data_IF_417833046797
#
_entry.id   IF_417833046797
#
_cell.length_a   1.000
_cell.length_b   1.000
_cell.length_c   1.000
_cell.angle_alpha   90.00
_cell.angle_beta   90.00
_cell.angle_gamma   90.00
#
_symmetry.space_group_name_H-M   'P 1'
#
loop_
_entity.id
_entity.type
_entity.pdbx_description
1 polymer ?
#
# COMPACT_ATOMS: atom_id res chain seq x y z
N UNK A 1 31.09 32.88 20.16
CA UNK A 1 29.99 32.95 19.82
C UNK A 1 30.49 32.65 18.16
N UNK A 2 30.16 31.44 18.19
CA UNK A 2 30.68 30.55 16.85
C UNK A 2 29.11 30.79 16.58
N UNK A 3 29.00 30.80 14.91
CA UNK A 3 27.60 30.71 14.52
C UNK A 3 27.23 29.53 13.62
N UNK A 4 25.88 29.26 13.96
CA UNK A 4 25.54 27.91 13.76
C UNK A 4 24.95 27.51 12.15
N UNK A 5 25.33 26.64 11.80
CA UNK A 5 25.59 26.22 10.60
C UNK A 5 23.89 26.03 10.13
N UNK A 6 23.19 26.33 9.11
CA UNK A 6 21.79 25.85 9.36
C UNK A 6 21.46 25.20 8.05
N UNK A 7 22.65 24.11 7.54
CA UNK A 7 22.04 22.72 7.08
C UNK A 7 22.53 21.77 7.23
N UNK A 8 21.73 21.66 8.49
CA UNK A 8 20.99 20.02 9.36
C UNK A 8 19.79 19.99 8.80
N UNK A 9 19.69 19.48 7.85
CA UNK A 9 18.26 18.72 7.61
C UNK A 9 18.33 17.47 7.90
N UNK A 10 17.21 17.48 9.11
CA UNK A 10 16.80 16.16 10.50
C UNK A 10 17.14 15.06 9.39
N UNK A 11 17.84 14.12 9.93
CA UNK A 11 17.69 12.85 9.30
C UNK A 11 16.62 12.26 9.25
N UNK A 12 15.88 11.75 8.52
CA UNK A 12 14.34 11.01 8.72
C UNK A 12 15.08 9.72 9.56
N UNK A 13 14.24 9.61 10.65
CA UNK A 13 13.87 8.71 11.66
C UNK A 13 13.73 7.51 10.93
N UNK A 14 14.95 6.73 10.76
CA UNK A 14 15.02 5.05 10.42
C UNK A 14 13.83 4.57 11.06
N UNK A 15 12.89 3.75 10.36
CA UNK A 15 11.93 3.25 10.83
C UNK A 15 12.87 1.93 11.12
N UNK A 16 13.17 1.88 12.70
CA UNK A 16 14.12 0.31 13.07
C UNK A 16 13.48 -0.65 13.07
N UNK A 17 13.17 -1.90 11.94
CA UNK A 17 13.50 -3.11 12.17
C UNK A 17 12.45 -3.64 11.97
N UNK A 18 11.45 -3.21 11.79
CA UNK A 18 10.06 -4.17 11.62
C UNK A 18 9.65 -3.84 10.05
N UNK A 19 9.11 -4.82 9.86
CA UNK A 19 8.24 -4.80 8.26
C UNK A 19 6.95 -3.64 7.93
N UNK A 20 7.13 -2.54 8.25
CA UNK A 20 5.84 -1.54 8.39
C UNK A 20 5.43 -1.19 6.79
N UNK A 21 4.35 -1.15 6.25
CA UNK A 21 4.04 -0.40 5.08
C UNK A 21 4.80 0.77 4.97
N UNK A 22 5.64 0.81 3.85
CA UNK A 22 6.73 2.09 3.50
C UNK A 22 5.98 2.79 2.44
N UNK A 23 5.17 2.19 1.62
CA UNK A 23 4.81 2.41 0.13
C UNK A 23 3.52 1.71 -0.49
N UNK A 24 2.97 2.50 -1.26
CA UNK A 24 1.33 1.85 -2.08
C UNK A 24 1.75 2.07 -3.42
N UNK A 25 1.29 1.09 -4.24
CA UNK A 25 1.91 0.81 -5.82
C UNK A 25 1.04 0.46 -6.17
N UNK A 26 0.99 0.75 -7.93
CA UNK A 26 -0.35 0.17 -8.70
C UNK A 26 0.91 -0.34 -10.02
N UNK A 27 0.45 -1.87 -9.95
CA UNK A 27 1.10 -2.38 -11.21
C UNK A 27 -0.35 -2.04 -12.50
N UNK A 28 0.39 -1.28 -13.68
CA UNK A 28 -0.28 -1.12 -14.34
C UNK A 28 0.08 -1.84 -15.92
N UNK A 29 -0.97 -1.97 -17.22
CA UNK A 29 -0.20 -2.29 -18.32
C UNK A 29 -0.18 -0.94 -18.78
N UNK A 30 -0.71 0.34 -18.60
CA UNK A 30 -0.27 1.56 -19.42
C UNK A 30 -0.13 2.54 -18.57
N UNK A 31 0.92 3.48 -18.61
CA UNK A 31 1.25 4.25 -17.51
C UNK A 31 0.67 5.89 -17.85
N UNK A 32 0.29 6.08 -19.15
CA UNK A 32 -0.29 7.18 -19.30
C UNK A 32 -1.48 7.27 -19.63
N UNK A 33 -2.21 6.04 -19.62
CA UNK A 33 -4.08 5.79 -19.57
C UNK A 33 -4.14 5.77 -17.76
N UNK A 34 -2.92 5.14 -16.77
CA UNK A 34 -3.07 5.41 -15.16
C UNK A 34 -3.03 6.72 -15.00
N UNK A 35 -2.16 7.33 -15.62
CA UNK A 35 -1.24 9.03 -15.27
C UNK A 35 -2.53 9.77 -15.21
N UNK A 36 -3.38 10.03 -16.67
CA UNK A 36 -4.41 10.60 -16.77
C UNK A 36 -5.53 10.14 -16.22
N UNK A 37 -5.85 9.07 -15.70
CA UNK A 37 -7.14 8.52 -15.26
C UNK A 37 -6.62 9.52 -13.68
N UNK A 38 -5.48 8.96 -12.88
CA UNK A 38 -5.37 9.45 -11.33
C UNK A 38 -5.08 10.92 -11.31
N UNK A 39 -4.74 11.85 -12.70
CA UNK A 39 -5.22 13.34 -12.78
C UNK A 39 -5.96 13.68 -12.31
N UNK A 40 -6.95 12.61 -13.00
CA UNK A 40 -8.46 13.52 -13.29
C UNK A 40 -9.44 13.12 -11.93
N UNK A 41 -8.96 12.14 -11.25
CA UNK A 41 -9.86 11.50 -10.42
C UNK A 41 -9.51 11.64 -9.20
N UNK A 42 -8.12 11.91 -8.40
CA UNK A 42 -7.59 11.95 -7.27
C UNK A 42 -6.20 13.69 -7.57
N UNK A 43 -6.93 14.22 -8.55
CA UNK A 43 -5.94 15.30 -8.42
C UNK A 43 -4.70 15.48 -8.58
N UNK A 44 -3.88 14.19 -8.71
CA UNK A 44 -2.76 13.64 -8.61
C UNK A 44 -1.84 14.49 -9.94
N UNK A 45 -0.61 14.99 -9.29
CA UNK A 45 0.91 15.82 -10.82
C UNK A 45 1.56 13.91 -10.15
N UNK A 46 2.04 14.05 -11.44
CA UNK A 46 3.37 12.80 -11.52
C UNK A 46 4.87 13.10 -12.01
N UNK A 47 5.61 12.24 -11.82
CA UNK A 47 6.83 12.88 -11.62
C UNK A 47 7.63 11.40 -12.40
N UNK A 48 8.54 11.60 -13.73
CA UNK A 48 9.45 10.48 -13.19
C UNK A 48 10.45 9.84 -12.05
N UNK A 49 10.16 8.86 -11.47
CA UNK A 49 10.72 8.40 -10.27
C UNK A 49 12.38 8.04 -10.84
N UNK A 50 13.43 7.12 -9.64
CA UNK A 50 14.37 6.70 -10.26
C UNK A 50 14.30 5.35 -10.12
N UNK A 51 13.27 4.91 -10.20
CA UNK A 51 12.74 3.37 -11.07
C UNK A 51 12.61 3.09 -12.36
N UNK A 52 13.50 3.83 -13.11
CA UNK A 52 12.91 3.77 -14.95
C UNK A 52 11.85 4.76 -15.02
N UNK A 53 12.00 4.41 -16.89
CA UNK A 53 11.30 5.44 -17.61
C UNK A 53 9.71 4.65 -17.57
N UNK A 54 9.21 3.00 -17.28
CA UNK A 54 7.94 2.64 -16.65
C UNK A 54 7.65 2.68 -15.29
N UNK A 55 8.03 3.94 -14.76
CA UNK A 55 7.79 4.00 -13.35
C UNK A 55 7.15 5.52 -13.37
N UNK A 56 6.25 6.26 -12.27
CA UNK A 56 5.84 7.42 -11.89
C UNK A 56 5.59 7.48 -10.30
N UNK A 57 5.92 8.19 -10.06
CA UNK A 57 5.64 8.90 -9.08
C UNK A 57 4.67 10.07 -8.97
N UNK A 58 3.54 9.66 -8.21
CA UNK A 58 2.10 9.96 -7.98
C UNK A 58 2.63 11.14 -6.84
N UNK A 59 2.55 12.24 -6.26
CA UNK A 59 2.57 13.76 -5.76
C UNK A 59 0.49 14.01 -5.23
N UNK A 60 0.47 14.24 -4.40
CA UNK A 60 -0.70 15.21 -3.77
C UNK A 60 -0.22 16.11 -3.29
N UNK A 61 -0.45 17.50 -3.31
CA UNK A 61 -0.11 19.29 -2.69
C UNK A 61 1.61 18.47 -3.00
N UNK A 62 2.16 17.80 -3.88
CA UNK A 62 3.89 18.72 -4.29
C UNK A 62 4.23 17.25 -3.07
N UNK A 63 3.87 15.92 -2.11
CA UNK A 63 3.82 15.27 -1.26
C UNK A 63 3.95 13.54 -2.05
N UNK A 64 5.04 13.53 -2.07
CA UNK A 64 4.66 11.75 -2.63
C UNK A 64 3.70 10.93 -1.81
N UNK A 65 2.77 10.14 -2.64
CA UNK A 65 1.45 9.51 -2.13
C UNK A 65 1.51 8.09 -2.62
N UNK A 66 2.15 7.87 -3.90
CA UNK A 66 1.70 6.30 -4.83
C UNK A 66 2.88 6.39 -5.79
N UNK A 67 3.15 5.00 -6.04
CA UNK A 67 4.15 4.80 -7.46
C UNK A 67 3.41 3.99 -8.10
N UNK A 68 3.38 4.27 -9.95
CA UNK A 68 2.75 3.48 -11.06
C UNK A 68 3.60 2.90 -11.49
N UNK A 69 3.23 1.70 -12.08
CA UNK A 69 4.26 0.95 -12.89
C UNK A 69 4.16 0.16 -14.11
N UNK A 70 4.29 -0.03 -15.31
CA UNK A 70 3.58 -0.01 -16.62
C UNK A 70 4.08 -1.60 -16.30
N UNK A 71 4.47 -2.69 -15.45
CA UNK A 71 4.97 -3.49 -15.43
C UNK A 71 4.14 -5.05 -15.42
N UNK A 72 2.59 -4.81 -15.38
CA UNK A 72 2.07 -5.64 -15.40
C UNK A 72 2.35 -6.85 -16.46
N UNK A 73 2.19 -6.44 -17.72
CA UNK A 73 2.52 -8.02 -18.75
C UNK A 73 3.95 -7.98 -19.07
N UNK A 74 4.90 -6.98 -18.84
CA UNK A 74 6.13 -7.91 -18.54
C UNK A 74 7.00 -8.78 -17.47
N UNK A 75 5.84 -8.56 -16.73
CA UNK A 75 5.58 -9.82 -15.41
C UNK A 75 4.85 -10.92 -15.37
N UNK A 76 4.17 -10.89 -16.50
CA UNK A 76 2.72 -12.04 -16.34
C UNK A 76 1.66 -11.93 -14.99
N UNK A 77 1.81 -10.33 -14.35
CA UNK A 77 1.06 -10.11 -12.91
C UNK A 77 -0.65 -9.82 -13.45
N UNK A 78 -1.02 -9.72 -12.20
CA UNK A 78 -2.32 -8.75 -12.59
C UNK A 78 -2.51 -7.09 -12.27
N UNK A 79 -3.15 -6.68 -12.70
CA UNK A 79 -3.49 -4.67 -12.97
C UNK A 79 -3.77 -5.15 -11.14
N UNK A 80 -3.14 -4.05 -10.08
CA UNK A 80 -3.58 -4.54 -9.09
C UNK A 80 -2.71 -3.07 -8.03
N UNK A 81 -3.60 -2.54 -7.03
CA UNK A 81 -3.05 -1.78 -6.30
C UNK A 81 -2.23 -2.76 -5.03
N UNK A 82 -1.05 -2.12 -4.62
CA UNK A 82 -0.63 -3.02 -3.34
C UNK A 82 0.14 -2.27 -2.41
N UNK A 83 0.14 -2.82 -1.33
CA UNK A 83 1.48 -2.27 -0.61
C UNK A 83 2.63 -2.82 -0.53
N UNK A 84 3.66 -2.30 -0.15
CA UNK A 84 4.89 -2.65 0.03
C UNK A 84 5.13 -2.78 1.49
N UNK A 85 6.05 -3.44 1.89
CA UNK A 85 6.52 -3.48 3.28
C UNK A 85 8.02 -3.24 3.31
N UNK A 86 8.93 -2.44 3.74
CA UNK A 86 10.11 -2.18 4.44
C UNK A 86 10.69 -3.65 5.09
N UNK A 87 11.82 -4.20 4.87
CA UNK A 87 12.42 -4.88 5.42
C UNK A 87 13.73 -5.29 5.27
N UNK A 88 14.66 -5.57 6.01
CA UNK A 88 16.15 -5.70 6.34
C UNK A 88 16.85 -6.74 5.28
N UNK A 89 15.90 -7.78 4.59
CA UNK A 89 16.62 -8.85 3.87
C UNK A 89 15.65 -8.93 3.29
N UNK A 90 15.32 -8.98 1.82
CA UNK A 90 14.74 -9.47 0.74
C UNK A 90 15.10 -11.21 0.71
N UNK A 91 16.29 -11.57 0.77
CA UNK A 91 16.12 -12.89 0.40
C UNK A 91 15.60 -13.66 1.24
N UNK A 92 15.77 -13.37 2.88
CA UNK A 92 14.91 -13.64 3.85
C UNK A 92 13.28 -13.76 3.94
N UNK A 93 13.27 -12.78 3.82
CA UNK A 93 11.85 -12.61 3.74
C UNK A 93 11.07 -13.34 2.26
N UNK A 94 11.75 -13.72 1.29
CA UNK A 94 11.54 -14.40 -0.13
C UNK A 94 11.38 -15.81 0.51
N UNK A 95 12.19 -16.39 1.36
CA UNK A 95 12.48 -17.80 2.09
C UNK A 95 11.23 -17.88 2.58
N UNK A 96 11.13 -16.65 3.72
CA UNK A 96 9.84 -16.78 4.57
C UNK A 96 8.27 -17.20 3.50
N UNK A 97 8.47 -16.46 2.59
CA UNK A 97 6.97 -16.36 2.25
C UNK A 97 6.80 -18.04 1.56
N UNK A 98 7.26 -18.40 0.61
CA UNK A 98 7.69 -19.52 0.34
C UNK A 98 7.22 -21.05 1.39
N UNK A 99 8.11 -20.97 2.02
CA UNK A 99 8.28 -21.65 3.52
C UNK A 99 6.23 -21.50 4.20
N UNK A 100 5.61 -20.62 4.37
CA UNK A 100 4.26 -20.27 4.44
C UNK A 100 3.34 -20.15 3.26
N UNK A 101 3.75 -21.12 2.15
CA UNK A 101 3.25 -21.20 1.22
C UNK A 101 2.39 -19.89 0.25
N UNK A 102 3.36 -18.93 0.58
CA UNK A 102 3.02 -17.60 -0.29
C UNK A 102 3.96 -18.35 -1.81
N UNK A 103 3.64 -17.21 -2.43
CA UNK A 103 4.24 -16.74 -3.92
C UNK A 103 5.11 -15.95 -4.36
N UNK A 104 6.20 -16.22 -4.47
CA UNK A 104 7.23 -15.06 -5.00
C UNK A 104 7.05 -15.05 -6.27
N UNK A 105 6.45 -13.73 -6.98
CA UNK A 105 6.58 -13.97 -8.28
C UNK A 105 7.32 -13.26 -9.23
N UNK A 106 8.40 -12.49 -8.55
CA UNK A 106 9.12 -11.76 -8.72
C UNK A 106 10.03 -11.17 -7.71
N UNK A 107 11.40 -11.63 -8.15
CA UNK A 107 12.18 -11.41 -7.29
C UNK A 107 13.13 -12.03 -6.72
N UNK A 108 13.76 -11.49 -5.32
CA UNK A 108 14.36 -10.09 -5.15
C UNK A 108 14.80 -9.65 -6.76
N UNK A 109 14.92 -8.28 -7.16
CA UNK A 109 15.10 -7.54 -8.07
C UNK A 109 15.95 -6.04 -7.59
N UNK A 110 17.02 -6.09 -7.68
CA UNK A 110 18.03 -5.25 -7.87
C UNK A 110 16.94 -3.83 -8.82
N UNK A 111 16.57 -2.52 -7.73
CA UNK A 111 15.63 -1.80 -8.36
C UNK A 111 15.89 -0.35 -7.86
N UNK A 112 17.05 0.79 -8.81
CA UNK A 112 17.76 1.67 -8.22
C UNK A 112 18.42 1.27 -6.99
N UNK A 113 18.16 1.95 -5.19
CA UNK A 113 18.62 1.63 -4.20
C UNK A 113 18.38 1.49 -3.56
N UNK A 114 17.48 -0.05 -3.90
CA UNK A 114 17.13 -0.73 -3.00
C UNK A 114 16.75 -2.53 -3.94
N UNK A 115 16.22 -3.20 -3.61
CA UNK A 115 15.67 -4.73 -3.68
C UNK A 115 14.07 -4.38 -3.50
N UNK A 116 13.95 -4.93 -4.53
CA UNK A 116 12.32 -5.00 -4.78
C UNK A 116 11.64 -6.80 -4.96
N UNK A 117 10.12 -6.79 -3.96
CA UNK A 117 9.79 -8.42 -4.57
C UNK A 117 8.65 -8.14 -4.79
N UNK A 118 7.74 -9.24 -5.83
CA UNK A 118 6.16 -9.18 -6.22
C UNK A 118 6.08 -10.65 -5.40
N UNK A 119 5.26 -10.17 -4.57
CA UNK A 119 4.68 -11.64 -4.19
C UNK A 119 3.25 -11.74 -3.90
N UNK A 120 2.74 -12.89 -3.50
CA UNK A 120 1.19 -13.04 -2.93
C UNK A 120 0.95 -14.05 -2.14
N UNK A 121 0.40 -13.45 -0.82
CA UNK A 121 0.01 -14.68 0.27
C UNK A 121 -0.79 -15.74 0.05
N UNK A 122 -0.69 -16.77 1.22
CA UNK A 122 -1.35 -18.14 0.49
C UNK A 122 -2.89 -18.10 0.00
N UNK A 123 -3.22 -17.11 0.25
CA UNK A 123 -4.74 -16.95 -0.36
C UNK A 123 -4.31 -16.38 -1.68
N UNK A 124 -3.89 -15.68 -2.41
CA UNK A 124 -3.42 -14.99 -2.99
C UNK A 124 -3.48 -13.21 -3.38
N UNK A 125 -3.58 -12.77 -2.41
CA UNK A 125 -3.40 -11.34 -1.86
C UNK A 125 -2.01 -10.72 -2.58
N UNK A 126 -1.61 -10.04 -3.14
CA UNK A 126 -0.42 -9.74 -3.66
C UNK A 126 -0.26 -8.49 -3.31
N UNK A 127 1.38 -8.71 -2.74
CA UNK A 127 1.95 -7.08 -1.92
C UNK A 127 3.30 -6.96 -2.46
N UNK A 128 3.79 -6.50 -2.10
CA UNK A 128 5.63 -5.89 -2.36
C UNK A 128 6.41 -6.21 -1.31
N UNK A 129 7.47 -6.03 -0.79
CA UNK A 129 8.71 -5.79 -0.23
C UNK A 129 9.69 -5.12 -0.74
N UNK A 130 9.78 -4.17 0.27
CA UNK A 130 11.04 -3.54 -0.40
C UNK A 130 12.34 -3.62 0.68
N UNK A 131 13.61 -3.79 -0.39
CA UNK A 131 14.95 -3.92 1.17
C UNK A 131 15.31 -2.46 0.62
N UNK A 132 16.26 -1.67 1.43
CA UNK A 132 16.95 -0.04 1.56
C UNK A 132 18.25 -0.59 0.81
N UNK A 133 18.84 -0.16 0.32
CA UNK A 133 20.81 -0.39 0.22
C UNK A 133 21.43 0.23 -0.03
N UNK A 134 20.87 1.33 0.34
CA UNK A 134 21.44 2.80 0.41
C UNK A 134 20.89 3.81 1.10
N UNK A 135 21.57 4.89 2.14
CA UNK A 135 20.82 5.69 2.31
C UNK A 135 19.41 6.55 1.79
N UNK A 136 18.61 6.19 2.37
CA UNK A 136 17.32 6.12 2.10
C UNK A 136 16.51 7.91 2.04
N UNK A 137 17.65 8.62 1.64
CA UNK A 137 17.27 9.87 0.81
C UNK A 137 15.83 10.06 -0.49
N UNK A 138 14.79 9.92 -0.27
CA UNK A 138 13.94 10.17 -1.05
C UNK A 138 12.59 9.78 -1.39
N UNK A 139 12.83 8.40 -1.18
CA UNK A 139 11.59 7.38 -1.30
C UNK A 139 11.15 7.10 0.26
N UNK A 140 11.35 7.29 1.02
CA UNK A 140 10.33 7.00 1.95
C UNK A 140 9.36 8.33 2.03
N UNK A 141 8.14 8.07 2.31
CA UNK A 141 7.11 9.56 2.36
C UNK A 141 7.89 10.06 4.19
N UNK A 142 8.19 10.96 3.79
CA UNK A 142 8.75 11.75 4.92
C UNK A 142 7.74 12.24 5.56
N UNK A 143 7.83 11.59 6.45
CA UNK A 143 6.34 12.23 7.63
C UNK A 143 5.28 11.65 7.98
N UNK A 144 5.01 11.52 8.90
CA UNK A 144 3.72 11.07 9.88
C UNK A 144 2.06 10.81 9.01
N UNK A 145 2.02 11.19 7.91
CA UNK A 145 0.69 10.66 7.21
C UNK A 145 0.61 9.80 5.86
N UNK A 146 0.13 8.70 6.20
CA UNK A 146 -0.23 7.64 5.58
C UNK A 146 -1.23 8.20 4.68
N UNK A 147 -0.83 8.45 3.59
CA UNK A 147 -1.35 9.03 2.17
C UNK A 147 -2.90 7.77 1.70
N UNK A 148 -2.51 6.75 2.25
CA UNK A 148 -3.20 5.44 2.23
C UNK A 148 -3.43 5.13 3.58
N UNK A 149 -5.03 4.18 3.94
CA UNK A 149 -5.02 3.20 4.82
C UNK A 149 -5.22 1.66 4.37
N UNK A 150 -4.86 0.76 4.44
CA UNK A 150 -4.39 -0.79 4.03
C UNK A 150 -6.04 -1.53 4.76
N UNK A 151 -6.58 -2.23 4.17
CA UNK A 151 -7.75 -3.10 4.35
C UNK A 151 -6.98 -4.43 3.68
N UNK A 152 -6.57 -5.90 4.41
CA UNK A 152 -6.85 -6.88 3.90
C UNK A 152 -8.15 -7.54 3.93
N UNK A 153 -8.58 -8.16 2.47
CA UNK A 153 -9.83 -9.16 2.71
C UNK A 153 -8.90 -10.14 2.35
N UNK A 154 -9.52 -11.19 3.04
CA UNK A 154 -8.86 -12.86 3.00
C UNK A 154 -10.15 -13.92 3.28
N UNK A 155 -9.81 -14.78 2.87
CA UNK A 155 -10.77 -15.98 3.55
C UNK A 155 -10.26 -16.18 5.31
N UNK A 156 -9.66 -15.90 5.85
CA UNK A 156 -9.72 -16.32 6.90
C UNK A 156 -8.67 -15.17 8.05
N UNK A 157 -8.97 -13.98 8.81
CA UNK A 157 -8.08 -13.01 9.22
C UNK A 157 -7.02 -13.50 10.22
N UNK A 158 -6.95 -15.01 10.76
CA UNK A 158 -6.75 -15.25 12.15
C UNK A 158 -5.32 -15.76 11.24
N UNK A 159 -5.19 -16.86 9.99
CA UNK A 159 -4.66 -17.67 9.48
C UNK A 159 -3.38 -16.27 8.66
N UNK A 160 -4.10 -15.33 8.08
CA UNK A 160 -3.32 -14.09 7.76
C UNK A 160 -2.51 -13.59 8.57
N UNK A 161 -2.82 -13.35 9.28
CA UNK A 161 -2.36 -12.15 10.38
C UNK A 161 -1.49 -13.49 10.96
N UNK A 162 -1.30 -14.97 11.34
CA UNK A 162 0.11 -15.21 11.57
C UNK A 162 0.67 -15.85 10.03
N UNK A 163 -0.03 -15.73 8.71
CA UNK A 163 1.17 -14.86 7.70
C UNK A 163 2.07 -14.31 7.67
N UNK A 164 1.26 -12.85 7.81
CA UNK A 164 2.03 -11.92 7.91
C UNK A 164 2.93 -11.43 9.31
N UNK A 165 2.79 -12.25 10.30
CA UNK A 165 3.42 -12.22 11.59
C UNK A 165 4.64 -12.77 11.33
N UNK A 166 4.52 -13.99 10.72
CA UNK A 166 6.26 -14.59 10.64
C UNK A 166 7.17 -14.14 9.30
N UNK A 167 5.87 -13.58 8.10
CA UNK A 167 6.48 -13.03 6.73
C UNK A 167 7.33 -12.16 7.48
N UNK A 168 6.41 -10.96 7.94
CA UNK A 168 6.91 -9.60 7.65
C UNK A 168 7.67 -9.49 9.62
N UNK A 169 7.69 -9.91 10.76
CA UNK A 169 8.07 -10.04 11.99
C UNK A 169 7.20 -9.32 12.56
N UNK A 170 5.51 -9.32 12.17
CA UNK A 170 4.52 -8.49 13.58
C UNK A 170 4.18 -9.16 14.37
N UNK A 171 3.92 -8.85 15.61
CA UNK A 171 4.52 -9.01 16.52
C UNK A 171 5.23 -10.00 17.16
N UNK A 172 6.12 -9.67 17.11
CA UNK A 172 7.62 -9.70 17.29
C UNK A 172 8.10 -9.61 18.90
N UNK A 173 7.30 -8.19 19.00
CA UNK A 173 7.60 -7.84 20.45
C UNK A 173 8.83 -7.42 20.93
N UNK A 174 9.18 -6.62 19.53
CA UNK A 174 10.44 -5.84 19.55
C UNK A 174 9.96 -4.60 19.96
N UNK A 175 10.72 -3.52 20.61
CA UNK A 175 10.64 -2.10 20.40
C UNK A 175 10.42 -1.56 19.33
N UNK A 176 9.16 -1.02 18.89
CA UNK A 176 9.07 0.19 17.54
C UNK A 176 8.16 -1.18 16.89
N UNK A 177 7.77 -2.46 16.96
CA UNK A 177 7.41 -3.18 16.55
C UNK A 177 5.65 -3.08 15.97
N UNK A 178 5.50 -4.13 15.14
CA UNK A 178 3.70 -4.01 14.88
C UNK A 178 3.22 -4.40 16.13
N UNK A 179 1.98 -4.12 16.47
CA UNK A 179 1.25 -5.35 17.15
C UNK A 179 0.16 -5.70 16.60
N UNK A 180 -0.57 -7.11 16.86
CA UNK A 180 -1.59 -7.39 16.46
C UNK A 180 -2.65 -7.84 17.41
N UNK A 181 -3.81 -6.93 16.74
CA UNK A 181 -4.88 -7.27 18.08
C UNK A 181 -6.10 -7.75 17.21
N UNK A 182 -6.71 -8.66 18.33
CA UNK A 182 -8.26 -9.12 17.74
C UNK A 182 -9.12 -8.12 18.27
N UNK A 183 -10.03 -7.86 16.91
CA UNK A 183 -10.89 -6.65 17.60
C UNK A 183 -12.64 -7.43 16.86
N UNK A 184 -13.37 -7.87 17.62
CA UNK A 184 -14.60 -8.57 16.88
C UNK A 184 -14.28 -9.46 16.15
N UNK A 185 -14.87 -9.99 14.90
CA UNK A 185 -13.93 -10.57 13.83
C UNK A 185 -12.81 -10.44 12.62
N UNK A 186 -12.54 -9.13 13.23
CA UNK A 186 -11.29 -8.25 12.59
C UNK A 186 -9.64 -8.15 13.04
N UNK A 187 -8.70 -8.34 12.44
CA UNK A 187 -7.39 -7.99 12.66
C UNK A 187 -6.49 -6.55 12.64
N UNK A 188 -6.63 -6.07 13.44
CA UNK A 188 -6.12 -4.77 13.51
C UNK A 188 -4.18 -4.58 13.82
N UNK A 189 -3.65 -4.65 12.79
CA UNK A 189 -2.35 -4.03 12.94
C UNK A 189 -1.74 -2.59 13.51
N UNK A 190 -1.24 -2.60 14.31
CA UNK A 190 -0.68 -1.40 15.04
C UNK A 190 1.21 -0.99 14.74
N UNK A 191 1.28 0.05 14.51
CA UNK A 191 2.82 -0.07 14.71
C UNK A 191 3.13 1.54 15.08
N UNK A 192 3.60 0.93 16.38
CA UNK A 192 4.10 2.62 16.69
C UNK A 192 2.98 3.14 17.56
N UNK A 193 2.07 2.47 18.39
CA UNK A 193 0.71 2.68 18.59
C UNK A 193 -0.04 3.10 17.54
N UNK A 194 -0.21 3.32 16.38
CA UNK A 194 -0.57 3.90 15.14
C UNK A 194 -1.58 2.87 14.31
N UNK A 195 -2.90 2.76 14.03
CA UNK A 195 -3.28 1.40 12.94
C UNK A 195 -2.63 2.04 11.92
N UNK A 196 -2.01 0.79 11.15
CA UNK A 196 -1.81 0.61 10.09
C UNK A 196 -2.55 0.10 8.67
N UNK A 197 -3.08 -1.20 9.30
CA UNK A 197 -3.81 -2.04 8.59
C UNK A 197 -5.17 -2.98 8.98
N UNK A 198 -6.40 -2.69 8.84
CA UNK A 198 -7.12 -3.91 9.39
C UNK A 198 -7.23 -5.29 8.37
N UNK A 199 -7.31 -6.43 8.91
CA UNK A 199 -7.57 -7.90 7.71
C UNK A 199 -9.11 -8.28 8.36
N UNK A 200 -9.74 -8.30 7.58
CA UNK A 200 -11.19 -8.94 7.89
C UNK A 200 -11.26 -10.68 6.84
N UNK A 201 -11.86 -10.98 7.35
CA UNK A 201 -12.14 -12.75 6.55
C UNK A 201 -13.81 -12.25 5.54
N UNK A 202 -13.64 -13.88 5.00
CA UNK A 202 -14.96 -13.44 3.70
C UNK A 202 -14.57 -13.25 2.71
N UNK A 203 -13.19 -13.01 2.15
CA UNK A 203 -12.86 -13.46 0.70
C UNK A 203 -13.39 -14.89 0.08
N UNK A 204 -13.39 -15.23 -0.84
CA UNK A 204 -13.61 -16.12 -1.79
C UNK A 204 -12.98 -16.05 -3.07
N UNK A 205 -11.47 -17.56 -2.88
CA UNK A 205 -10.27 -17.02 -3.90
C UNK A 205 -10.57 -17.58 -5.30
N UNK A 206 -11.79 -18.32 -5.72
CA UNK A 206 -12.27 -18.55 -7.07
C UNK A 206 -13.27 -17.70 -7.34
N UNK A 207 -13.74 -16.86 -6.76
CA UNK A 207 -14.84 -15.82 -6.96
C UNK A 207 -14.52 -15.48 -8.38
N UNK A 208 -15.99 -15.30 -9.13
CA UNK A 208 -15.39 -14.20 -10.79
C UNK A 208 -15.16 -12.99 -10.13
N UNK A 209 -16.22 -12.36 -9.75
CA UNK A 209 -15.77 -11.01 -8.98
C UNK A 209 -14.24 -10.66 -8.03
N UNK A 210 -13.90 -9.98 -8.49
CA UNK A 210 -12.57 -9.47 -8.15
C UNK A 210 -12.66 -8.97 -7.17
N UNK A 211 -13.74 -8.30 -6.38
CA UNK A 211 -13.74 -7.45 -4.84
C UNK A 211 -13.66 -8.72 -3.78
N UNK A 212 -14.45 -10.25 -4.69
CA UNK A 212 -14.75 -10.60 -3.15
C UNK A 212 -13.56 -11.78 -3.21
N UNK A 213 -12.72 -11.87 -4.02
CA UNK A 213 -10.92 -12.19 -4.29
C UNK A 213 -10.72 -11.74 -2.81
N UNK A 214 -9.55 -12.63 -2.53
CA UNK A 214 -8.53 -12.21 -1.37
C UNK A 214 -7.78 -11.24 -2.07
N UNK A 215 -7.51 -10.09 -1.82
CA UNK A 215 -6.65 -8.69 -1.76
C UNK A 215 -6.85 -7.85 -1.25
N UNK A 216 -5.24 -6.73 -0.91
CA UNK A 216 -5.04 -5.61 -0.50
C UNK A 216 -6.02 -4.23 -0.77
N UNK A 217 -6.87 -3.96 -0.39
CA UNK A 217 -7.62 -2.95 -0.54
C UNK A 217 -6.17 -1.31 0.09
N UNK A 218 -6.51 -0.41 -1.28
CA UNK A 218 -5.85 0.86 -0.76
C UNK A 218 -6.83 1.84 -0.24
N UNK A 219 -7.22 2.50 0.25
CA UNK A 219 -7.66 3.50 0.24
C UNK A 219 -6.98 5.02 0.51
N UNK A 220 -7.80 5.76 -0.32
CA UNK A 220 -7.42 7.10 -0.42
C UNK A 220 -8.06 7.67 0.26
N UNK A 221 -8.10 8.94 1.01
CA UNK A 221 -8.82 10.21 1.33
C UNK A 221 -9.07 10.83 0.56
N UNK A 222 -10.50 11.65 0.22
CA UNK A 222 -10.44 12.86 -0.49
C UNK A 222 -11.47 13.49 0.10
N UNK A 223 -11.74 14.32 -0.73
CA UNK A 223 -12.44 15.69 -0.09
C UNK A 223 -14.09 15.21 0.21
N UNK A 224 -14.60 14.73 -0.92
CA UNK A 224 -16.11 14.04 -1.11
C UNK A 224 -16.08 13.32 -2.19
N UNK A 225 -16.62 12.03 -1.18
CA UNK A 225 -16.68 10.28 -2.18
C UNK A 225 -17.61 10.79 -3.34
N UNK A 226 -18.93 11.08 -3.50
CA UNK A 226 -19.40 11.27 -4.81
C UNK A 226 -19.36 11.94 -6.04
N UNK A 227 -18.33 13.56 -5.75
CA UNK A 227 -17.84 13.52 -6.45
C UNK A 227 -16.89 13.13 -6.94
N UNK A 228 -16.12 12.23 -6.41
CA UNK A 228 -14.81 11.41 -6.87
C UNK A 228 -15.13 9.95 -7.45
N UNK A 229 -16.65 9.92 -7.58
CA UNK A 229 -17.45 8.71 -8.30
C UNK A 229 -17.44 8.89 -9.51
N UNK A 230 -18.20 10.31 -9.66
CA UNK A 230 -18.58 11.22 -10.67
C UNK A 230 -17.41 10.93 -12.26
N UNK A 231 -16.42 11.44 -11.36
CA UNK A 231 -14.76 11.91 -12.12
C UNK A 231 -14.52 10.45 -12.35
N UNK A 232 -14.48 9.46 -11.46
CA UNK A 232 -14.15 8.08 -12.02
C UNK A 232 -14.96 7.59 -13.21
N UNK A 233 -16.05 8.02 -13.44
CA UNK A 233 -16.92 7.20 -14.16
C UNK A 233 -16.63 7.91 -15.47
N UNK A 234 -16.70 9.38 -15.31
CA UNK A 234 -17.02 10.30 -16.77
C UNK A 234 -14.90 9.55 -17.31
N UNK A 235 -14.10 9.30 -16.37
CA UNK A 235 -12.75 8.65 -17.34
C UNK A 235 -12.69 7.88 -17.30
N UNK A 236 -13.78 6.79 -17.51
CA UNK A 236 -13.52 5.18 -17.79
C UNK A 236 -13.48 4.34 -16.70
N UNK A 237 -13.47 4.88 -15.30
CA UNK A 237 -14.02 4.00 -13.99
C UNK A 237 -14.98 3.30 -13.77
N UNK A 238 -15.46 2.56 -12.99
CA UNK A 238 -16.57 2.06 -12.41
C UNK A 238 -16.51 2.18 -10.89
N UNK A 239 -17.60 2.44 -10.39
CA UNK A 239 -18.18 2.32 -9.13
C UNK A 239 -18.59 0.96 -9.10
N UNK A 240 -17.53 0.34 -7.94
CA UNK A 240 -18.00 -0.97 -7.28
C UNK A 240 -19.01 -1.18 -6.63
N UNK A 241 -19.06 -0.25 -5.21
CA UNK A 241 -19.38 -0.68 -4.15
C UNK A 241 -19.47 0.92 -3.83
N UNK A 242 -20.56 1.35 -3.21
CA UNK A 242 -20.55 2.62 -2.19
C UNK A 242 -21.61 2.46 -1.29
N UNK A 243 -20.64 3.28 -0.33
CA UNK A 243 -21.67 2.48 1.37
C UNK A 243 -21.24 4.12 2.24
N UNK A 244 -22.11 4.39 2.96
CA UNK A 244 -22.52 5.25 3.81
C UNK A 244 -21.80 4.30 5.34
N UNK A 245 -20.92 5.15 5.49
CA UNK A 245 -20.09 4.85 7.08
C UNK A 245 -20.24 5.66 8.39
N UNK A 246 -19.18 5.25 9.35
CA UNK A 246 -19.59 5.83 10.40
C UNK A 246 -18.92 7.17 10.54
N UNK A 247 -19.24 8.24 10.17
CA UNK A 247 -19.40 9.83 10.32
C UNK A 247 -18.33 10.09 8.73
N UNK A 248 -19.23 9.33 7.54
CA UNK A 248 -18.90 9.59 5.87
C UNK A 248 -19.57 8.82 4.89
N UNK A 249 -18.55 8.83 4.01
CA UNK A 249 -18.67 7.75 2.96
C UNK A 249 -17.69 7.34 2.48
N UNK A 250 -17.79 5.78 2.23
CA UNK A 250 -16.82 5.10 1.33
C UNK A 250 -17.00 4.34 -0.38
N UNK A 251 -16.01 4.51 -1.23
CA UNK A 251 -16.68 3.71 -2.55
C UNK A 251 -15.47 3.19 -2.76
N UNK A 252 -15.32 1.86 -3.11
CA UNK A 252 -15.12 0.99 -3.92
C UNK A 252 -15.10 1.44 -5.89
N UNK A 253 -13.61 1.99 -6.01
CA UNK A 253 -13.68 1.58 -7.36
C UNK A 253 -13.20 1.26 -8.22
N UNK A 254 -13.20 0.51 -9.91
CA UNK A 254 -11.96 0.40 -10.23
C UNK A 254 -11.49 1.06 -11.61
N UNK A 255 -10.55 1.60 -11.89
CA UNK A 255 -9.69 2.15 -12.82
C UNK A 255 -10.10 1.64 -13.99
N UNK A 256 -9.64 2.02 -15.52
CA UNK A 256 -9.71 1.56 -16.82
C UNK A 256 -9.02 0.16 -16.77
N UNK A 257 -8.23 0.04 -16.34
CA UNK A 257 -6.84 -1.01 -16.72
C UNK A 257 -7.19 -2.49 -15.95
N UNK A 258 -8.30 -2.15 -14.69
CA UNK A 258 -8.44 -3.29 -13.75
C UNK A 258 -8.43 -2.78 -12.31
N UNK A 259 -7.57 -2.23 -12.42
CA UNK A 259 -7.22 -2.08 -10.75
C UNK A 259 -8.36 -1.18 -9.76
N UNK A 260 -8.53 -2.15 -9.11
CA UNK A 260 -9.49 -1.91 -7.34
C UNK A 260 -8.62 -0.86 -6.28
N UNK A 261 -9.33 0.48 -6.44
CA UNK A 261 -8.99 0.88 -5.19
C UNK A 261 -10.06 1.64 -4.49
N UNK A 262 -9.83 2.30 -3.04
CA UNK A 262 -11.44 2.79 -2.58
C UNK A 262 -10.97 4.35 -2.16
N UNK A 263 -12.32 5.21 -2.08
CA UNK A 263 -11.79 6.61 -1.92
C UNK A 263 -12.86 6.71 -0.52
N UNK A 264 -12.39 7.27 0.31
CA UNK A 264 -13.15 7.59 1.66
C UNK A 264 -12.56 9.20 2.31
N UNK A 265 -14.21 9.78 2.74
CA UNK A 265 -14.31 11.03 3.46
C UNK A 265 -14.11 11.03 4.51
N UNK A 266 -13.88 9.76 5.13
CA UNK A 266 -13.91 9.80 6.75
C UNK A 266 -12.20 10.06 7.27
N UNK A 267 -11.55 11.08 8.12
CA UNK A 267 -10.43 10.85 8.42
C UNK A 267 -9.92 9.94 9.11
N UNK A 268 -8.47 9.34 8.80
CA UNK A 268 -8.26 8.40 9.42
C UNK A 268 -8.55 8.64 10.51
N UNK A 269 -8.70 6.80 11.48
CA UNK A 269 -8.49 6.85 13.14
C UNK A 269 -7.35 7.21 13.68
N UNK A 270 -6.25 7.49 12.73
CA UNK A 270 -5.00 8.32 13.13
C UNK A 270 -5.25 9.21 13.28
N UNK A 271 -6.18 10.11 12.69
CA UNK A 271 -6.54 11.44 13.03
C UNK A 271 -7.52 11.89 14.06
N UNK A 272 -8.11 10.45 14.83
CA UNK A 272 -9.06 11.10 16.02
C UNK A 272 -8.49 10.98 17.37
N UNK A 273 -7.09 10.39 17.30
CA UNK A 273 -6.06 10.51 18.66
C UNK A 273 -5.66 11.80 18.77
N UNK A 274 -5.31 12.96 18.07
CA UNK A 274 -5.18 14.05 18.62
C UNK A 274 -5.94 15.45 18.87
N UNK A 275 -7.07 15.31 18.78
CA UNK A 275 -8.09 16.28 19.53
C UNK A 275 -8.44 16.03 21.08
#
# INVERSE_FOLDING_TARGET
>A
MTPSDPRTVPEPAVLSGVSAPCWVHLVTRDLEDARRFYSAVLGWTFRRGPLGRDFLMARSDGVPVAGIGAVASAYQVGVAWMPYFSVRNADVVSARIRERSGTVAVGPLTVGQGRAVLAADRDGASFGVWEWTGRAAGLAPSGNRAHAWLRLRTRDAFDAAIFYGEVLGWASGEPGGCEVAYVKEEVLVRCNGRPLARISSGAVEAAPDPQVRPHWQVQFPVADVDTTVLAAERNGGALMEHRGVQHGSEATLRDPDGGLFTVTDVRSPADEDED
#
